data_IF_139766990146
#
_entry.id   IF_139766990146
#
_cell.length_a   1.000
_cell.length_b   1.000
_cell.length_c   1.000
_cell.angle_alpha   90.00
_cell.angle_beta   90.00
_cell.angle_gamma   90.00
#
_symmetry.space_group_name_H-M   'P 1'
#
loop_
_entity.id
_entity.type
_entity.pdbx_description
1 polymer ?
#
# COMPACT_ATOMS: atom_id res chain seq x y z
N UNK A 1 -1.40 -6.86 10.73
CA UNK A 1 -1.21 -8.39 11.40
C UNK A 1 -2.73 -8.92 12.46
N UNK A 2 -3.46 -8.00 12.31
CA UNK A 2 -4.72 -8.35 13.30
C UNK A 2 -5.37 -8.93 12.19
N UNK A 3 -5.54 -9.33 11.19
CA UNK A 3 -6.77 -9.72 10.05
C UNK A 3 -7.59 -10.85 10.36
N UNK A 4 -6.58 -11.87 11.18
CA UNK A 4 -7.45 -13.61 11.39
C UNK A 4 -8.81 -13.02 12.64
N UNK A 5 -8.42 -12.19 13.72
CA UNK A 5 -8.95 -11.56 14.18
C UNK A 5 -9.98 -10.53 14.28
N UNK A 6 -10.12 -10.05 13.15
CA UNK A 6 -11.52 -8.67 12.59
C UNK A 6 -12.45 -9.40 12.47
N UNK A 7 -12.41 -10.67 12.02
CA UNK A 7 -13.92 -11.33 12.10
C UNK A 7 -14.85 -11.65 13.53
N UNK A 8 -13.76 -11.69 14.38
CA UNK A 8 -14.38 -12.12 15.91
C UNK A 8 -14.80 -10.72 16.56
N UNK A 9 -13.65 -9.56 16.39
CA UNK A 9 -13.44 -8.05 16.57
C UNK A 9 -15.20 -7.62 16.12
N UNK A 10 -15.32 -8.15 15.37
CA UNK A 10 -16.77 -7.23 14.35
C UNK A 10 -18.30 -8.04 14.98
N UNK A 11 -17.89 -8.95 15.33
CA UNK A 11 -19.19 -9.94 15.99
C UNK A 11 -19.22 -9.78 17.54
N UNK A 12 -17.94 -8.98 17.94
CA UNK A 12 -17.60 -9.06 19.13
C UNK A 12 -18.81 -7.93 19.95
N UNK A 13 -19.49 -7.85 21.41
CA UNK A 13 -20.64 -7.05 21.94
C UNK A 13 -20.09 -5.70 21.91
N UNK A 14 -20.22 -4.37 21.74
CA UNK A 14 -20.06 -2.82 22.07
C UNK A 14 -18.76 -2.73 23.17
N UNK A 15 -19.20 -3.47 24.35
CA UNK A 15 -18.48 -3.12 25.37
C UNK A 15 -16.86 -3.82 25.14
N UNK A 16 -16.98 -4.91 24.73
CA UNK A 16 -15.56 -5.51 24.17
C UNK A 16 -14.90 -4.82 22.83
N UNK A 17 -15.59 -4.42 21.94
CA UNK A 17 -14.60 -3.56 21.13
C UNK A 17 -14.04 -2.43 21.45
N UNK A 18 -15.06 -1.64 22.33
CA UNK A 18 -14.80 -0.38 23.71
C UNK A 18 -12.80 -0.88 24.00
N UNK A 19 -13.52 -2.07 24.98
CA UNK A 19 -12.18 -2.02 25.54
C UNK A 19 -11.17 -2.42 24.55
N UNK A 20 -11.10 -3.53 23.93
CA UNK A 20 -10.26 -3.87 23.15
C UNK A 20 -9.72 -2.81 22.16
N UNK A 21 -10.65 -1.44 21.61
CA UNK A 21 -9.85 -0.40 21.08
C UNK A 21 -9.39 0.26 21.99
N UNK A 22 -9.32 0.37 23.27
CA UNK A 22 -8.37 1.14 24.14
C UNK A 22 -7.12 0.50 24.57
N UNK A 23 -7.31 -0.74 24.63
CA UNK A 23 -5.95 -1.34 24.71
C UNK A 23 -4.91 -1.29 23.32
N UNK A 24 -5.78 -1.45 22.70
CA UNK A 24 -5.21 -1.30 21.05
C UNK A 24 -4.49 -0.12 20.90
N UNK A 25 -5.09 0.98 21.04
CA UNK A 25 -4.53 2.83 21.06
C UNK A 25 -3.37 2.40 22.11
N UNK A 26 -3.48 1.59 23.44
CA UNK A 26 -2.48 2.42 24.43
C UNK A 26 -0.87 1.51 23.71
N UNK A 27 -1.02 0.70 22.58
CA UNK A 27 0.04 -0.50 22.26
C UNK A 27 0.66 0.59 21.14
N UNK A 28 2.15 0.88 21.60
CA UNK A 28 2.87 1.75 20.86
C UNK A 28 2.71 1.66 19.19
N UNK A 29 2.83 2.86 18.36
CA UNK A 29 2.94 2.39 17.17
C UNK A 29 3.71 1.15 16.79
N UNK A 30 5.10 1.19 16.99
CA UNK A 30 6.30 0.32 16.55
C UNK A 30 5.57 -1.05 17.30
N UNK A 31 5.07 -1.33 18.17
CA UNK A 31 4.61 -2.62 18.30
C UNK A 31 3.15 -3.02 17.08
N UNK A 32 1.93 -2.35 16.99
CA UNK A 32 1.55 -2.56 15.94
C UNK A 32 1.42 -2.33 14.64
N UNK A 33 2.23 -2.10 14.49
CA UNK A 33 2.86 -1.85 12.71
C UNK A 33 3.65 -2.43 12.47
N UNK A 34 4.90 -3.05 13.54
CA UNK A 34 6.39 -3.56 13.34
C UNK A 34 7.41 -2.53 12.42
N UNK A 35 8.16 -3.69 12.15
CA UNK A 35 9.73 -3.10 11.98
C UNK A 35 9.48 -1.97 10.41
N UNK A 36 8.26 -2.91 9.84
CA UNK A 36 8.52 -2.03 8.28
C UNK A 36 7.55 -0.88 8.35
N UNK A 37 6.82 -0.49 9.78
CA UNK A 37 6.11 1.21 9.98
C UNK A 37 7.77 1.36 10.35
N UNK A 38 8.42 1.03 11.32
CA UNK A 38 9.88 2.22 11.62
C UNK A 38 10.58 2.54 10.33
N UNK A 39 10.81 0.78 9.38
CA UNK A 39 11.78 1.80 7.92
C UNK A 39 11.38 2.48 7.31
N UNK A 40 9.51 3.04 7.30
CA UNK A 40 9.49 3.62 5.95
C UNK A 40 8.94 4.73 7.03
N UNK A 41 9.08 4.82 8.31
CA UNK A 41 8.98 6.28 9.05
C UNK A 41 10.33 7.29 8.95
N UNK A 42 11.33 5.47 8.51
CA UNK A 42 12.72 6.75 8.95
C UNK A 42 13.05 7.11 7.15
N UNK A 43 12.83 6.14 6.61
CA UNK A 43 12.62 6.75 5.10
C UNK A 43 12.33 7.80 5.02
N UNK A 44 11.09 8.44 4.98
CA UNK A 44 10.50 9.69 4.49
C UNK A 44 11.11 10.51 5.79
N UNK A 45 11.73 10.45 6.92
CA UNK A 45 12.34 11.65 7.94
C UNK A 45 13.09 12.11 6.94
N UNK A 46 14.43 10.89 6.48
CA UNK A 46 15.38 11.22 5.97
C UNK A 46 15.80 12.26 4.29
N UNK A 47 14.35 10.99 3.72
CA UNK A 47 14.40 11.62 2.04
C UNK A 47 14.33 12.85 2.03
N UNK A 48 13.03 13.21 2.70
CA UNK A 48 12.42 14.60 2.60
C UNK A 48 13.46 15.92 2.38
N UNK A 49 14.73 15.77 2.91
CA UNK A 49 15.64 16.41 3.37
C UNK A 49 17.19 16.34 1.94
N UNK A 50 16.60 15.56 0.95
CA UNK A 50 17.61 14.86 0.24
C UNK A 50 18.24 16.34 -0.88
N UNK A 51 19.02 16.27 -0.39
CA UNK A 51 19.61 17.24 -2.20
C UNK A 51 19.35 17.04 -3.05
N UNK A 52 19.32 17.89 -4.86
CA UNK A 52 19.13 17.38 -5.73
C UNK A 52 19.41 15.81 -6.36
N UNK A 53 20.47 15.77 -5.83
CA UNK A 53 21.68 15.01 -6.47
C UNK A 53 21.74 13.87 -5.93
N UNK A 54 21.53 13.81 -4.53
CA UNK A 54 20.88 12.73 -3.17
C UNK A 54 19.52 12.01 -4.06
N UNK A 55 18.39 13.18 -4.27
CA UNK A 55 17.39 12.09 -4.21
C UNK A 55 17.24 11.81 -6.13
N UNK A 56 17.94 12.24 -6.87
CA UNK A 56 18.09 11.62 -7.78
C UNK A 56 18.60 10.16 -7.96
N UNK A 57 19.97 10.33 -7.08
CA UNK A 57 20.79 9.24 -7.03
C UNK A 57 19.99 8.02 -6.35
N UNK A 58 19.00 8.19 -5.51
CA UNK A 58 17.93 7.25 -4.53
C UNK A 58 16.63 6.86 -5.38
N UNK A 59 16.13 7.86 -6.16
CA UNK A 59 15.18 7.31 -7.53
C UNK A 59 15.40 6.27 -8.08
N UNK A 60 17.11 6.55 -8.91
CA UNK A 60 17.70 5.49 -9.83
C UNK A 60 17.83 3.96 -9.24
N UNK A 61 18.24 4.12 -7.99
CA UNK A 61 18.58 2.75 -7.09
C UNK A 61 17.13 2.46 -7.19
N UNK A 62 15.87 2.90 -6.55
CA UNK A 62 14.90 2.31 -6.20
C UNK A 62 14.63 1.75 -7.26
N UNK A 63 14.38 2.60 -8.33
CA UNK A 63 13.85 2.32 -10.06
C UNK A 63 14.40 0.90 -10.28
N UNK A 64 15.88 1.32 -10.20
CA UNK A 64 16.87 -0.17 -10.64
C UNK A 64 16.28 -1.00 -9.96
N UNK A 65 16.47 -1.40 -8.79
CA UNK A 65 15.66 -2.52 -7.73
C UNK A 65 14.25 -3.02 -8.02
N UNK A 66 13.38 -2.22 -8.73
CA UNK A 66 12.20 -2.33 -9.30
C UNK A 66 12.36 -3.02 -10.60
N UNK A 67 12.94 -2.56 -11.28
CA UNK A 67 13.24 -3.26 -13.13
C UNK A 67 13.56 -4.71 -12.72
N UNK A 68 14.40 -4.63 -11.76
CA UNK A 68 15.42 -6.37 -11.74
C UNK A 68 14.22 -7.46 -11.55
N UNK A 69 13.53 -7.14 -9.88
CA UNK A 69 12.13 -7.68 -9.27
C UNK A 69 11.64 -7.84 -10.38
N UNK A 70 10.95 -6.68 -11.60
CA UNK A 70 9.86 -7.22 -12.43
C UNK A 70 10.21 -7.76 -13.39
N UNK A 71 11.43 -8.20 -13.65
CA UNK A 71 12.56 -8.76 -14.84
C UNK A 71 12.42 -10.09 -14.16
N UNK A 72 12.85 -10.38 -13.03
CA UNK A 72 13.22 -11.40 -12.45
C UNK A 72 11.94 -12.99 -12.21
N UNK A 73 10.77 -11.95 -11.63
CA UNK A 73 10.17 -12.94 -11.30
C UNK A 73 8.27 -12.08 -11.55
N UNK A 74 8.79 -11.89 -13.28
CA UNK A 74 7.13 -11.20 -14.09
C UNK A 74 6.95 -12.10 -15.07
N UNK A 75 6.42 -12.46 -15.86
CA UNK A 75 6.30 -12.97 -16.83
C UNK A 75 6.30 -11.97 -18.25
N UNK A 76 5.64 -11.10 -18.34
CA UNK A 76 5.09 -9.75 -18.57
C UNK A 76 6.48 -8.77 -18.94
N UNK A 77 6.82 -8.39 -17.79
CA UNK A 77 7.53 -7.77 -17.52
C UNK A 77 8.97 -8.05 -18.02
N UNK A 78 9.64 -9.25 -17.99
CA UNK A 78 10.27 -10.25 -18.64
C UNK A 78 10.50 -10.14 -20.13
N UNK A 79 9.25 -10.57 -21.29
CA UNK A 79 8.78 -10.40 -21.97
C UNK A 79 9.05 -9.25 -23.00
N UNK A 80 8.41 -7.48 -22.07
CA UNK A 80 8.50 -6.63 -22.31
C UNK A 80 10.44 -6.03 -22.55
N UNK A 81 11.02 -6.20 -21.59
CA UNK A 81 12.42 -5.84 -21.22
C UNK A 81 13.43 -6.27 -23.03
N UNK A 82 13.13 -7.56 -22.49
CA UNK A 82 13.95 -8.29 -23.88
C UNK A 82 13.44 -8.16 -25.18
N UNK A 83 12.00 -7.77 -25.25
CA UNK A 83 11.60 -7.14 -26.75
C UNK A 83 12.00 -5.30 -26.93
N UNK A 84 12.13 -4.99 -26.04
CA UNK A 84 13.26 -3.51 -26.35
C UNK A 84 14.62 -2.92 -26.28
N UNK A 85 14.90 -4.10 -25.75
CA UNK A 85 16.62 -4.99 -25.33
C UNK A 85 16.48 -3.45 -23.90
N UNK A 86 16.01 -3.63 -23.08
CA UNK A 86 16.27 -2.95 -22.06
C UNK A 86 16.84 -3.84 -20.84
N UNK A 87 17.95 -3.73 -20.36
CA UNK A 87 18.61 -4.91 -19.37
C UNK A 87 18.27 -3.67 -17.65
N UNK A 88 17.72 -4.16 -16.95
CA UNK A 88 17.33 -3.38 -15.83
C UNK A 88 19.04 -3.77 -14.70
N UNK A 89 19.71 -4.45 -15.27
CA UNK A 89 20.85 -4.33 -14.14
C UNK A 89 21.75 -3.18 -14.77
N UNK A 90 21.49 -2.56 -16.22
CA UNK A 90 22.52 -1.54 -16.27
C UNK A 90 21.70 -0.26 -15.72
N UNK A 91 20.95 -0.29 -15.49
CA UNK A 91 19.94 0.96 -15.42
C UNK A 91 20.23 2.03 -14.31
N UNK A 92 21.01 3.07 -15.04
CA UNK A 92 21.63 3.78 -14.21
C UNK A 92 21.25 5.30 -14.97
N UNK A 93 20.27 5.25 -15.16
CA UNK A 93 19.65 6.89 -15.97
C UNK A 93 18.31 7.03 -16.00
N UNK A 94 17.62 8.05 -15.67
CA UNK A 94 16.33 8.15 -15.84
C UNK A 94 15.42 8.16 -16.99
N UNK A 95 16.68 8.84 -18.46
CA UNK A 95 16.02 8.82 -19.20
C UNK A 95 15.93 7.21 -20.46
N UNK A 96 16.41 6.20 -19.48
CA UNK A 96 16.44 4.96 -20.49
C UNK A 96 15.23 4.32 -19.98
N UNK A 97 14.30 5.33 -19.24
CA UNK A 97 12.57 4.97 -19.17
C UNK A 97 11.91 5.24 -20.54
N UNK A 98 12.77 6.21 -21.46
CA UNK A 98 12.13 6.44 -22.69
C UNK A 98 12.22 5.65 -23.71
N UNK A 99 12.89 4.35 -23.44
CA UNK A 99 13.02 2.74 -24.12
C UNK A 99 12.12 1.95 -23.74
N UNK A 100 10.65 2.13 -22.72
CA UNK A 100 9.78 1.53 -22.13
C UNK A 100 8.57 1.63 -23.10
N UNK A 101 7.71 0.64 -23.36
CA UNK A 101 6.36 1.06 -24.10
C UNK A 101 5.67 1.67 -22.54
N UNK A 102 4.75 2.38 -23.05
CA UNK A 102 3.65 3.36 -22.34
C UNK A 102 2.92 1.61 -22.32
N UNK A 103 2.36 1.71 -20.27
CA UNK A 103 1.17 0.70 -20.26
C UNK A 103 -0.15 1.49 -20.00
N UNK A 104 -1.01 1.07 -20.18
CA UNK A 104 -2.51 1.24 -20.04
C UNK A 104 -3.50 0.27 -19.46
N UNK A 105 -4.56 0.46 -18.65
CA UNK A 105 -5.32 0.12 -17.76
C UNK A 105 -6.18 -0.97 -18.91
N UNK A 106 -6.02 -1.34 -20.20
CA UNK A 106 -6.33 -2.77 -20.79
C UNK A 106 -5.34 -3.46 -20.77
N UNK A 107 -4.21 -3.31 -20.89
CA UNK A 107 -2.80 -3.93 -20.82
C UNK A 107 -3.13 -4.75 -19.33
N UNK A 108 -2.80 -3.96 -18.48
CA UNK A 108 -2.84 -4.23 -17.11
C UNK A 108 -3.90 -5.27 -16.86
N UNK A 109 -4.95 -5.13 -17.49
CA UNK A 109 -5.95 -6.33 -17.42
C UNK A 109 -5.35 -7.68 -18.30
N UNK A 110 -5.75 -7.68 -19.35
CA UNK A 110 -5.26 -8.54 -20.41
C UNK A 110 -4.27 -9.06 -19.63
N UNK A 111 -3.19 -9.00 -18.66
CA UNK A 111 -1.84 -9.32 -18.26
C UNK A 111 -1.81 -9.88 -17.23
N UNK A 112 -2.88 -9.58 -16.46
CA UNK A 112 -2.73 -9.49 -15.04
C UNK A 112 -1.94 -11.19 -14.20
N UNK A 113 -2.14 -11.89 -15.11
CA UNK A 113 -1.53 -13.33 -14.22
C UNK A 113 -0.06 -13.11 -14.43
N UNK A 114 0.16 -12.62 -15.96
CA UNK A 114 2.15 -12.52 -16.10
C UNK A 114 2.63 -11.71 -15.36
N UNK A 115 1.85 -10.33 -15.08
CA UNK A 115 2.31 -9.43 -14.21
C UNK A 115 2.31 -9.72 -12.90
N UNK A 116 1.92 -10.63 -12.13
CA UNK A 116 1.83 -11.18 -10.85
C UNK A 116 3.27 -11.65 -10.62
N UNK A 117 3.72 -11.60 -9.75
CA UNK A 117 5.15 -11.76 -8.94
C UNK A 117 5.01 -13.33 -8.41
N UNK A 118 6.01 -14.30 -9.49
CA UNK A 118 5.86 -15.92 -8.76
C UNK A 118 6.06 -16.27 -7.46
N UNK A 119 6.80 -15.14 -6.84
CA UNK A 119 7.78 -15.82 -5.89
C UNK A 119 7.34 -15.53 -4.28
N UNK A 120 6.04 -15.00 -4.78
CA UNK A 120 5.26 -14.36 -3.85
C UNK A 120 3.86 -15.48 -3.67
N UNK A 121 3.88 -16.03 -2.39
CA UNK A 121 2.48 -16.82 -2.56
C UNK A 121 1.36 -16.53 -2.57
N UNK A 122 0.43 -17.12 -2.91
CA UNK A 122 -0.88 -16.64 -2.83
C UNK A 122 -1.45 -16.78 -1.56
N UNK A 123 -1.16 -17.26 -0.45
CA UNK A 123 -1.78 -17.29 0.96
C UNK A 123 -1.04 -16.18 1.61
N UNK A 124 -0.31 -15.13 0.55
CA UNK A 124 0.18 -13.47 1.14
C UNK A 124 -0.21 -12.82 0.14
N UNK A 125 -0.69 -12.95 -0.51
CA UNK A 125 -1.49 -12.04 -1.37
C UNK A 125 -3.34 -11.11 -1.07
N UNK A 126 -3.21 -10.33 -0.78
CA UNK A 126 -4.58 -9.84 -0.76
C UNK A 126 -5.25 -8.92 -2.14
N UNK A 127 -6.12 -9.46 -2.67
CA UNK A 127 -6.62 -9.21 -3.90
C UNK A 127 -7.42 -7.58 -3.37
N UNK A 128 -7.45 -6.71 -4.57
CA UNK A 128 -7.86 -5.31 -4.49
C UNK A 128 -8.19 -4.79 -5.65
N UNK A 129 -9.30 -4.24 -6.14
CA UNK A 129 -9.71 -3.32 -7.05
C UNK A 129 -9.30 -1.78 -6.59
N UNK A 130 -9.42 -1.10 -7.77
CA UNK A 130 -9.36 0.22 -8.06
C UNK A 130 -10.96 1.04 -8.07
N UNK A 131 -11.26 1.58 -7.37
CA UNK A 131 -12.80 2.76 -7.63
C UNK A 131 -12.60 3.10 -8.72
N UNK A 132 -12.77 2.56 -9.63
CA UNK A 132 -12.98 3.46 -11.29
C UNK A 132 -13.93 4.32 -10.98
N UNK A 133 -13.69 5.50 -11.04
CA UNK A 133 -14.81 6.63 -11.67
C UNK A 133 -15.27 6.78 -13.27
N UNK A 134 -14.19 5.74 -13.96
CA UNK A 134 -13.92 5.52 -15.37
C UNK A 134 -14.62 4.26 -16.25
N UNK A 135 -15.59 3.26 -15.35
CA UNK A 135 -15.30 2.19 -15.99
C UNK A 135 -14.97 0.95 -15.35
N UNK A 136 -14.27 0.13 -16.08
CA UNK A 136 -14.30 -0.91 -15.57
C UNK A 136 -13.09 -1.22 -14.49
N UNK A 137 -13.21 -1.77 -13.31
CA UNK A 137 -11.70 -1.59 -12.66
C UNK A 137 -10.41 -1.71 -12.49
N UNK A 138 -9.62 -1.49 -12.37
CA UNK A 138 -8.11 -2.66 -12.52
C UNK A 138 -7.85 -3.16 -11.16
N UNK A 139 -7.95 -4.46 -11.42
CA UNK A 139 -7.24 -5.75 -10.09
C UNK A 139 -6.15 -5.36 -9.84
N UNK A 140 -5.29 -5.26 -8.64
CA UNK A 140 -4.30 -5.50 -8.13
C UNK A 140 -4.24 -6.75 -6.59
N UNK A 141 -2.67 -6.88 -7.17
CA UNK A 141 -2.57 -7.96 -6.18
C UNK A 141 -1.28 -6.76 -4.96
N UNK A 142 -1.48 -7.30 -3.85
CA UNK A 142 -1.44 -6.60 -2.59
C UNK A 142 -0.20 -7.95 -1.46
N UNK A 143 0.77 -7.66 -1.22
CA UNK A 143 1.18 -8.17 -0.35
C UNK A 143 0.46 -7.69 1.15
N UNK A 144 -0.16 -8.96 2.06
CA UNK A 144 -0.54 -8.60 3.15
C UNK A 144 0.44 -8.06 4.59
N UNK A 145 -0.04 -7.34 4.76
CA UNK A 145 0.86 -6.59 5.98
C UNK A 145 1.67 -5.40 5.78
N UNK A 146 2.28 -5.85 4.15
CA UNK A 146 3.01 -4.49 3.78
C UNK A 146 2.75 -3.20 3.06
N UNK A 147 1.74 -3.39 2.32
CA UNK A 147 1.24 -2.04 1.50
C UNK A 147 0.89 -1.17 2.43
N UNK A 148 -0.60 -1.67 3.00
CA UNK A 148 -1.31 -0.99 3.90
C UNK A 148 -0.68 -0.48 4.91
N UNK A 149 0.79 -0.82 5.52
CA UNK A 149 1.61 -0.27 6.21
C UNK A 149 2.41 0.98 5.62
N UNK A 150 2.65 0.31 4.37
CA UNK A 150 3.26 1.46 3.56
C UNK A 150 2.68 2.94 3.64
N UNK A 151 1.34 2.84 2.71
CA UNK A 151 0.40 3.72 2.67
C UNK A 151 0.05 4.54 4.06
N UNK A 152 -0.13 3.61 4.96
CA UNK A 152 -0.52 4.51 6.61
C UNK A 152 0.44 5.33 6.97
N UNK A 153 1.86 5.19 7.30
CA UNK A 153 2.81 5.62 7.01
C UNK A 153 2.92 6.95 6.46
N UNK A 154 3.11 6.59 5.30
CA UNK A 154 3.06 7.63 4.49
C UNK A 154 1.59 8.84 4.61
N UNK A 155 0.40 8.85 4.98
CA UNK A 155 -0.71 9.19 4.92
C UNK A 155 -0.53 9.78 6.51
N UNK A 156 -0.37 9.39 7.38
CA UNK A 156 -0.07 9.26 8.62
C UNK A 156 1.35 10.65 8.65
N UNK A 157 2.23 11.18 8.26
CA UNK A 157 3.27 11.55 7.96
C UNK A 157 2.46 13.43 7.25
N UNK A 158 1.90 12.86 6.53
CA UNK A 158 1.06 14.35 5.58
C UNK A 158 0.25 14.61 6.57
N UNK A 159 -0.67 13.65 7.42
CA UNK A 159 -1.60 14.87 8.59
C UNK A 159 -0.72 14.83 9.45
N UNK A 160 0.58 14.55 10.11
CA UNK A 160 1.58 15.20 11.21
C UNK A 160 1.68 16.83 10.65
N UNK A 161 1.98 16.88 9.54
CA UNK A 161 2.19 18.20 8.79
C UNK A 161 1.42 19.50 9.06
N UNK A 162 -0.04 19.17 9.19
CA UNK A 162 -1.21 20.32 9.42
C UNK A 162 -1.69 19.86 11.24
N UNK A 163 -0.99 19.15 11.98
CA UNK A 163 -0.95 18.67 13.42
C UNK A 163 -1.54 17.91 14.03
N UNK A 164 -2.20 16.81 13.08
CA UNK A 164 -2.67 15.33 13.90
C UNK A 164 -1.71 15.10 14.81
N UNK A 165 -2.38 14.51 15.64
CA UNK A 165 -2.08 13.94 16.73
C UNK A 165 -2.37 12.38 16.59
N UNK A 166 -1.89 11.45 16.97
CA UNK A 166 -2.49 9.87 16.61
C UNK A 166 -3.58 9.27 18.05
N UNK A 167 -3.75 10.72 18.91
CA UNK A 167 -5.11 10.42 19.81
C UNK A 167 -5.92 11.20 19.43
N UNK A 168 -6.21 12.14 18.31
CA UNK A 168 -6.62 12.58 17.65
C UNK A 168 -7.81 11.53 16.87
N UNK A 169 -9.39 12.06 17.26
CA UNK A 169 -10.46 11.25 16.52
C UNK A 169 -10.69 12.01 14.93
N UNK A 170 -10.55 10.20 14.01
CA UNK A 170 -10.77 10.60 12.72
C UNK A 170 -12.40 10.66 12.55
N UNK A 171 -13.18 11.49 11.27
CA UNK A 171 -13.72 11.31 10.90
C UNK A 171 -13.56 10.71 9.51
N UNK A 172 -14.06 9.73 9.14
CA UNK A 172 -13.79 8.58 7.68
C UNK A 172 -15.15 8.89 7.05
N UNK A 173 -15.13 9.46 5.94
CA UNK A 173 -16.34 9.70 4.80
C UNK A 173 -15.77 8.64 3.95
N UNK A 174 -16.47 7.26 4.01
CA UNK A 174 -16.87 6.06 3.04
C UNK A 174 -17.63 5.89 2.47
N UNK A 175 -17.50 5.58 1.26
CA UNK A 175 -19.04 4.94 0.48
C UNK A 175 -19.38 3.78 0.73
N UNK A 176 -19.44 3.43 2.02
CA UNK A 176 -19.58 2.19 2.50
C UNK A 176 -20.97 2.16 3.19
N UNK A 177 -22.09 1.51 2.80
CA UNK A 177 -23.79 1.48 3.83
C UNK A 177 -23.39 1.52 4.77
N UNK A 178 -23.48 2.34 5.77
CA UNK A 178 -24.17 1.85 6.69
C UNK A 178 -25.19 1.35 7.34
N UNK A 179 -25.27 -0.01 8.17
CA UNK A 179 -26.21 -1.08 7.79
C UNK A 179 -27.32 -0.28 8.98
N UNK A 180 -28.76 0.02 8.44
CA UNK A 180 -29.88 0.92 8.97
C UNK A 180 -30.50 0.49 9.55
N UNK A 181 -30.35 -0.86 10.01
CA UNK A 181 -31.46 -2.09 10.62
C UNK A 181 -31.18 -1.89 12.29
N UNK A 182 -30.34 -0.66 12.63
CA UNK A 182 -30.39 -0.73 13.83
C UNK A 182 -30.35 0.96 14.58
N UNK A 183 -31.33 1.52 14.61
CA UNK A 183 -31.65 2.93 15.06
C UNK A 183 -31.15 4.11 14.53
N UNK A 184 -31.36 5.46 14.16
CA UNK A 184 -31.57 6.16 13.32
C UNK A 184 -29.62 6.86 13.97
N UNK A 185 -28.99 6.07 13.39
CA UNK A 185 -27.43 6.47 13.81
C UNK A 185 -26.74 6.67 12.51
N UNK A 186 -26.48 8.12 11.56
CA UNK A 186 -25.93 8.32 10.65
C UNK A 186 -24.08 8.37 10.93
N UNK A 187 -23.84 7.65 11.91
CA UNK A 187 -22.29 7.53 12.31
C UNK A 187 -22.17 5.99 12.62
N UNK A 188 -21.09 5.64 12.22
CA UNK A 188 -20.62 4.04 13.04
C UNK A 188 -19.60 4.53 13.91
N UNK A 189 -19.32 5.05 15.09
CA UNK A 189 -18.14 4.81 15.44
C UNK A 189 -17.40 3.57 16.24
N UNK A 190 -16.20 3.17 15.38
CA UNK A 190 -15.53 2.09 15.48
C UNK A 190 -13.75 2.83 16.53
N UNK A 191 -13.82 2.24 17.44
CA UNK A 191 -12.61 2.52 18.68
C UNK A 191 -11.14 1.94 18.16
N UNK A 192 -11.26 1.43 16.69
CA UNK A 192 -9.70 0.73 16.40
C UNK A 192 -9.84 1.48 15.01
#
# INVERSE_FOLDING_TARGET
ILYPFLNYYNRSPKWVRIISGKIYRAIPLRLRYGKLYNYYSNLISQTQYYEDEKKNSFIIENLKKTFINAYENTDYYKAIFNKVGFDPYTFNNIEMLKLLPFSDKTILRENKQQIKNKNISEAKLLYSTTGGTSGIPIEVFLVKGRERTREYVFMTDQWKRIGYKFSDRIAVLRGTVVDHNKENIFFKYEPI
#
